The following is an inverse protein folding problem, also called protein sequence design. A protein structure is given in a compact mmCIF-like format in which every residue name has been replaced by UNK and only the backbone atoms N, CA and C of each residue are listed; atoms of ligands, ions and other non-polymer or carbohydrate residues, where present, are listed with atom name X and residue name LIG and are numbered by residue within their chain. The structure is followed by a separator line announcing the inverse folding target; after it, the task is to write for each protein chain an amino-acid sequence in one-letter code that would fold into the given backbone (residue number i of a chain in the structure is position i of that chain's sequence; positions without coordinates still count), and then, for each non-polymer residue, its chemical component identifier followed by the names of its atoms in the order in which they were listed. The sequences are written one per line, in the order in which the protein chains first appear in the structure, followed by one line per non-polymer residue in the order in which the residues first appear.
data_IF_779502586758
#
_entry.id   IF_779502586758
#
_cell.length_a   1.000
_cell.length_b   1.000
_cell.length_c   1.000
_cell.angle_alpha   90.00
_cell.angle_beta   90.00
_cell.angle_gamma   90.00
#
_symmetry.space_group_name_H-M   'P 1'
#
loop_
_entity.id
_entity.type
_entity.pdbx_description
1 polymer ?
#
# COMPACT_ATOMS: atom_id res chain seq x y z
N UNK A 1 -23.20 8.16 9.84
CA UNK A 1 -23.91 9.03 9.37
C UNK A 1 -24.22 8.86 7.91
N UNK A 2 -25.47 8.69 7.37
CA UNK A 2 -25.47 7.91 5.90
C UNK A 2 -25.67 9.50 4.92
N UNK A 3 -24.79 9.19 3.56
CA UNK A 3 -24.49 9.69 2.72
C UNK A 3 -25.58 9.46 1.40
N UNK A 4 -25.98 10.49 0.36
CA UNK A 4 -26.74 9.70 -0.79
C UNK A 4 -25.57 9.49 -1.38
N UNK A 5 -26.45 8.68 -1.88
CA UNK A 5 -25.58 8.17 -3.37
C UNK A 5 -24.98 8.77 -4.53
N UNK A 6 -25.55 9.81 -4.71
CA UNK A 6 -25.06 11.12 -5.54
C UNK A 6 -24.07 11.59 -5.35
N UNK A 7 -23.99 11.42 -3.83
CA UNK A 7 -22.83 12.92 -3.06
C UNK A 7 -21.68 11.87 -3.17
N UNK A 8 -21.28 11.03 -2.97
CA UNK A 8 -20.63 10.08 -3.05
C UNK A 8 -19.50 10.30 -4.16
N UNK A 9 -17.99 9.90 -3.95
CA UNK A 9 -17.13 10.49 -5.12
C UNK A 9 -16.43 8.86 -5.17
N UNK A 10 -15.42 8.89 -6.46
CA UNK A 10 -14.06 7.81 -6.14
C UNK A 10 -13.78 7.81 -5.35
N UNK A 11 -12.90 7.18 -4.38
CA UNK A 11 -12.10 7.38 -3.01
C UNK A 11 -13.01 7.49 -1.90
N UNK A 12 -13.90 7.31 -2.07
CA UNK A 12 -15.13 7.92 -0.75
C UNK A 12 -15.22 6.08 -0.18
N UNK A 13 -14.69 6.28 1.18
CA UNK A 13 -15.25 4.46 1.79
C UNK A 13 -16.19 4.90 2.42
N UNK A 14 -16.67 3.50 2.45
CA UNK A 14 -18.23 2.93 2.91
C UNK A 14 -18.54 1.93 3.49
N UNK A 15 -19.26 1.74 4.20
CA UNK A 15 -19.10 0.38 5.27
C UNK A 15 -20.45 -0.16 4.68
N UNK A 16 -19.90 -1.68 4.36
CA UNK A 16 -21.34 -2.38 3.31
C UNK A 16 -21.02 -3.52 4.18
N UNK A 17 -22.12 -4.42 4.81
CA UNK A 17 -21.95 -5.36 5.49
C UNK A 17 -21.34 -5.64 6.65
N UNK A 18 -20.85 -4.66 7.44
CA UNK A 18 -19.76 -4.75 8.27
C UNK A 18 -18.24 -4.83 7.67
N UNK A 19 -18.15 -4.62 6.54
CA UNK A 19 -16.73 -4.67 6.02
C UNK A 19 -16.60 -3.37 5.06
N UNK A 20 -15.28 -2.43 5.31
CA UNK A 20 -14.71 -1.35 4.33
C UNK A 20 -14.89 -1.70 3.06
N UNK A 21 -15.13 -0.03 2.22
CA UNK A 21 -15.37 -0.69 0.87
C UNK A 21 -14.78 0.79 0.14
N UNK A 22 -13.69 0.69 -0.39
CA UNK A 22 -13.70 1.96 -1.29
C UNK A 22 -14.32 2.09 -2.60
N UNK A 23 -14.91 3.31 -3.51
CA UNK A 23 -15.37 3.63 -4.24
C UNK A 23 -14.43 3.44 -5.46
N UNK A 24 -14.31 2.86 -6.26
CA UNK A 24 -12.76 2.56 -7.20
C UNK A 24 -13.62 2.95 -9.09
N UNK A 25 -14.95 3.02 -8.75
CA UNK A 25 -15.81 3.35 -10.12
C UNK A 25 -17.06 4.19 -9.88
N UNK A 26 -17.46 5.43 -10.15
CA UNK A 26 -18.70 5.80 -10.13
C UNK A 26 -19.69 6.23 -11.45
N UNK A 27 -20.84 6.05 -12.01
CA UNK A 27 -21.44 6.00 -12.95
C UNK A 27 -22.30 6.80 -12.90
N UNK A 28 -23.02 8.06 -12.77
CA UNK A 28 -24.60 8.47 -12.82
C UNK A 28 -24.91 8.82 -14.00
N UNK A 29 -25.68 7.81 -14.27
CA UNK A 29 -26.82 7.51 -15.54
C UNK A 29 -28.43 8.61 -15.10
N UNK A 30 -28.76 9.77 -15.73
CA UNK A 30 -30.38 10.15 -16.14
C UNK A 30 -30.91 9.70 -17.07
N UNK A 31 -31.71 8.47 -17.48
CA UNK A 31 -32.03 8.38 -17.99
C UNK A 31 -33.62 8.73 -18.45
N UNK A 32 -33.98 9.62 -19.76
CA UNK A 32 -34.68 10.61 -19.71
C UNK A 32 -35.76 10.89 -18.59
N UNK A 33 -36.62 9.85 -19.54
CA UNK A 33 -38.19 9.71 -18.15
C UNK A 33 -38.15 8.62 -16.69
N UNK A 34 -36.84 8.11 -16.60
CA UNK A 34 -36.78 7.55 -15.72
C UNK A 34 -36.04 7.56 -14.66
N UNK A 35 -35.79 6.98 -13.06
CA UNK A 35 -35.33 7.30 -12.37
C UNK A 35 -33.87 7.34 -12.42
N UNK A 36 -33.07 8.46 -11.69
CA UNK A 36 -31.37 8.15 -11.96
C UNK A 36 -30.93 6.98 -10.92
N UNK A 37 -29.92 6.14 -11.78
CA UNK A 37 -29.47 5.27 -11.65
C UNK A 37 -27.64 5.19 -11.44
N UNK A 38 -27.37 5.13 -10.40
CA UNK A 38 -26.03 5.08 -9.91
C UNK A 38 -25.02 4.08 -9.60
N UNK A 39 -24.77 3.67 -10.96
CA UNK A 39 -23.49 2.29 -10.75
C UNK A 39 -21.90 2.38 -10.12
N UNK A 40 -21.64 1.98 -8.71
CA UNK A 40 -20.30 1.81 -8.44
C UNK A 40 -19.95 1.05 -8.18
N UNK A 41 -18.33 0.62 -8.55
CA UNK A 41 -17.03 -0.45 -8.43
C UNK A 41 -16.54 0.28 -6.86
N UNK A 42 -16.79 -0.86 -6.48
CA UNK A 42 -15.73 -1.23 -5.04
C UNK A 42 -15.45 -1.78 -4.68
N UNK A 43 -14.22 -1.74 -3.84
CA UNK A 43 -12.81 -2.49 -3.62
C UNK A 43 -12.97 -3.07 -2.34
N UNK A 44 -12.95 -3.89 -1.35
CA UNK A 44 -13.04 -3.88 -0.19
C UNK A 44 -11.20 -4.04 0.14
N UNK A 45 -11.12 -2.97 1.58
CA UNK A 45 -9.87 -2.72 2.00
C UNK A 45 -9.05 -3.79 2.93
N UNK A 46 -9.87 -5.21 3.33
CA UNK A 46 -9.24 -5.92 4.06
C UNK A 46 -8.85 -7.18 3.15
N UNK A 47 -9.78 -7.31 2.23
CA UNK A 47 -9.69 -8.33 1.15
C UNK A 47 -9.27 -8.34 -0.33
N UNK A 48 -9.41 -6.67 -0.29
CA UNK A 48 -8.66 -6.27 -1.83
C UNK A 48 -10.03 -7.09 -3.08
N UNK A 49 -10.98 -7.62 -2.12
CA UNK A 49 -12.28 -8.31 -3.91
C UNK A 49 -13.02 -6.87 -4.21
N UNK A 50 -13.10 -7.18 -5.48
CA UNK A 50 -14.08 -5.71 -6.09
C UNK A 50 -15.09 -6.40 -6.51
N UNK A 51 -16.48 -5.30 -6.28
CA UNK A 51 -17.75 -5.79 -6.33
C UNK A 51 -18.48 -4.26 -7.38
N UNK A 52 -19.26 -4.68 -7.90
CA UNK A 52 -20.17 -3.82 -8.75
C UNK A 52 -21.69 -3.39 -7.75
N UNK A 53 -22.31 -2.45 -7.34
CA UNK A 53 -23.31 -2.11 -6.83
C UNK A 53 -24.27 -1.17 -7.75
N UNK A 54 -25.39 -0.79 -7.85
CA UNK A 54 -26.78 -0.36 -8.84
C UNK A 54 -26.90 0.21 -7.33
N UNK A 55 -27.23 1.04 -7.32
CA UNK A 55 -28.20 2.04 -6.22
C UNK A 55 -29.30 3.55 -7.14
N UNK A 56 -29.99 3.35 -6.63
CA UNK A 56 -30.92 4.65 -6.47
C UNK A 56 -30.57 5.92 -6.28
N UNK A 57 -31.38 7.08 -6.88
CA UNK A 57 -30.57 8.32 -6.12
C UNK A 57 -30.71 8.84 -5.30
N UNK A 58 -31.93 7.73 -3.90
CA UNK A 58 -32.79 8.28 -3.24
C UNK A 58 -31.82 6.97 -2.19
N UNK A 59 -31.00 6.23 -2.37
CA UNK A 59 -30.05 4.83 -1.59
C UNK A 59 -28.89 6.04 -0.56
N UNK A 60 -29.22 5.70 0.40
CA UNK A 60 -28.25 6.05 1.63
C UNK A 60 -26.99 5.21 1.93
N UNK A 61 -25.65 5.50 1.97
CA UNK A 61 -24.47 4.89 2.18
C UNK A 61 -23.73 5.15 3.18
N UNK A 62 -23.61 4.66 4.18
CA UNK A 62 -22.73 4.50 5.19
C UNK A 62 -21.39 5.20 5.02
N UNK A 63 -20.58 6.27 5.31
CA UNK A 63 -19.33 6.59 4.73
C UNK A 63 -18.49 6.07 5.98
N UNK A 64 -17.76 6.15 6.25
CA UNK A 64 -16.51 5.38 6.74
C UNK A 64 -15.69 7.00 6.98
N UNK A 65 -15.34 7.17 7.85
CA UNK A 65 -14.19 8.37 8.03
C UNK A 65 -12.97 7.62 7.67
N UNK A 66 -11.75 7.61 7.18
CA UNK A 66 -10.42 7.35 7.12
C UNK A 66 -9.70 8.10 7.40
N UNK A 67 -8.83 8.36 8.04
CA UNK A 67 -7.53 9.30 9.25
C UNK A 67 -6.22 8.73 8.83
N UNK A 68 -6.05 9.21 7.72
CA UNK A 68 -4.48 8.78 6.89
C UNK A 68 -3.39 9.65 7.81
N UNK A 69 -2.55 9.22 8.70
CA UNK A 69 -1.74 9.62 8.95
C UNK A 69 0.03 9.23 8.36
N UNK A 70 0.98 10.23 8.39
CA UNK A 70 2.13 10.15 8.30
C UNK A 70 2.80 9.77 9.48
N UNK A 71 3.62 8.45 9.34
CA UNK A 71 3.71 7.65 10.50
C UNK A 71 5.39 6.82 10.28
N UNK A 72 5.85 6.55 11.04
CA UNK A 72 7.42 6.40 10.84
C UNK A 72 7.70 5.21 11.06
N UNK A 73 8.23 3.60 10.65
CA UNK A 73 8.60 2.54 11.55
C UNK A 73 9.82 2.71 12.23
N UNK A 74 9.45 2.37 13.45
CA UNK A 74 10.70 2.14 14.43
C UNK A 74 11.45 0.82 14.34
N UNK A 75 10.66 -0.15 14.83
CA UNK A 75 11.41 -1.07 15.18
C UNK A 75 10.50 -2.23 15.55
N UNK A 76 10.45 -4.03 15.22
CA UNK A 76 10.06 -4.94 15.51
C UNK A 76 10.12 -5.00 16.67
N UNK A 77 9.12 -5.76 17.89
CA UNK A 77 9.07 -5.90 19.08
C UNK A 77 9.02 -7.54 19.14
N UNK A 78 9.67 -7.82 20.07
CA UNK A 78 10.02 -9.52 20.28
C UNK A 78 8.51 -10.32 20.53
N UNK A 79 7.30 -9.85 20.47
CA UNK A 79 6.21 -10.39 19.96
C UNK A 79 5.71 -10.92 18.68
N UNK A 80 6.61 -9.78 18.27
CA UNK A 80 6.21 -10.05 16.48
C UNK A 80 5.19 -9.22 16.24
N UNK A 81 5.31 -8.49 16.79
CA UNK A 81 4.31 -6.77 16.60
C UNK A 81 5.36 -5.26 15.87
N UNK A 82 4.95 -4.67 15.16
CA UNK A 82 5.65 -3.70 14.59
C UNK A 82 6.01 -2.43 15.20
N UNK A 83 6.71 -1.90 15.73
CA UNK A 83 5.83 -0.06 16.46
C UNK A 83 6.15 0.97 15.06
N UNK A 84 5.08 1.41 15.14
CA UNK A 84 5.05 2.74 14.58
C UNK A 84 4.81 3.92 15.13
N UNK A 85 5.35 5.29 14.41
CA UNK A 85 5.28 6.57 15.58
C UNK A 85 4.91 7.47 14.81
N UNK A 86 4.10 8.13 15.17
CA UNK A 86 3.00 9.18 14.12
C UNK A 86 3.83 10.16 14.24
N UNK A 87 3.85 11.02 12.93
CA UNK A 87 4.63 11.98 12.71
C UNK A 87 3.98 13.24 13.31
N UNK A 88 2.97 13.52 13.75
CA UNK A 88 1.99 14.54 13.79
C UNK A 88 2.42 14.58 15.29
N UNK A 89 2.02 13.86 16.24
CA UNK A 89 2.01 13.79 17.59
C UNK A 89 2.90 12.93 18.29
N UNK A 90 3.91 12.26 17.50
CA UNK A 90 5.05 11.41 18.43
C UNK A 90 4.78 10.14 19.46
N UNK A 91 3.19 9.75 19.08
CA UNK A 91 2.88 8.93 19.57
C UNK A 91 3.43 7.42 19.00
N UNK A 92 3.53 6.63 19.86
CA UNK A 92 4.03 4.91 19.03
C UNK A 92 2.91 4.58 19.24
N UNK A 93 2.62 3.20 18.32
CA UNK A 93 1.48 2.26 18.70
C UNK A 93 2.14 0.99 17.90
N UNK A 94 1.38 -0.06 18.45
CA UNK A 94 2.02 -1.21 17.57
C UNK A 94 0.67 -1.78 16.87
N UNK A 95 1.44 -2.49 15.63
CA UNK A 95 0.59 -2.56 14.72
C UNK A 95 0.68 -4.43 14.47
N UNK A 96 -0.02 -5.27 14.35
CA UNK A 96 -0.16 -7.15 14.21
C UNK A 96 0.43 -6.72 12.97
N UNK A 97 1.45 -7.87 12.88
CA UNK A 97 2.10 -8.82 11.93
C UNK A 97 1.33 -8.85 10.98
N UNK A 98 0.44 -9.23 10.88
CA UNK A 98 -0.89 -9.66 9.77
C UNK A 98 -1.42 -8.64 9.25
N UNK A 99 -1.50 -7.53 9.86
CA UNK A 99 -1.90 -6.20 8.96
C UNK A 99 -0.46 -5.83 8.14
N UNK A 100 0.76 -5.91 8.55
CA UNK A 100 2.02 -5.47 7.57
C UNK A 100 2.71 -6.20 7.04
N UNK A 101 2.12 -7.79 7.28
CA UNK A 101 3.46 -9.12 6.76
C UNK A 101 3.81 -8.78 5.81
N UNK A 102 3.09 -8.72 4.29
CA UNK A 102 3.53 -8.96 3.18
C UNK A 102 4.64 -7.36 2.68
N UNK A 103 4.32 -6.23 3.46
CA UNK A 103 4.95 -4.72 3.18
C UNK A 103 6.32 -4.71 4.02
N UNK A 104 6.52 -5.50 5.28
CA UNK A 104 7.35 -5.17 6.10
C UNK A 104 9.10 -5.91 5.36
N UNK A 105 8.94 -6.92 4.54
CA UNK A 105 10.25 -7.39 3.62
C UNK A 105 10.80 -6.24 3.29
N UNK A 106 10.18 -5.06 2.74
CA UNK A 106 10.45 -3.82 1.99
C UNK A 106 10.81 -3.00 3.03
N UNK A 107 10.60 -2.71 3.99
CA UNK A 107 10.30 -2.05 4.87
C UNK A 107 11.93 -1.89 5.96
N UNK A 108 12.73 -0.64 5.83
CA UNK A 108 13.87 -0.58 7.41
C UNK A 108 13.21 0.42 8.33
N UNK A 109 13.69 0.43 9.33
CA UNK A 109 13.70 1.25 10.56
C UNK A 109 14.07 2.81 10.16
N UNK A 110 13.04 3.42 10.51
CA UNK A 110 12.84 5.41 10.21
C UNK A 110 12.41 5.23 8.58
N UNK A 111 12.08 4.48 8.27
CA UNK A 111 10.92 4.77 7.05
C UNK A 111 9.80 5.26 7.46
N UNK A 112 9.24 6.41 6.40
CA UNK A 112 8.00 6.91 6.52
C UNK A 112 7.24 6.38 5.66
N UNK A 113 5.98 6.12 6.24
CA UNK A 113 4.81 4.92 5.96
C UNK A 113 3.43 5.83 6.21
N UNK A 114 2.36 5.80 5.46
CA UNK A 114 1.22 6.23 5.89
C UNK A 114 0.17 5.03 6.38
N UNK A 115 -0.02 5.38 7.58
CA UNK A 115 -1.37 4.70 8.02
C UNK A 115 -2.56 5.08 7.94
N UNK A 116 -3.65 3.79 7.81
CA UNK A 116 -4.73 4.16 7.59
C UNK A 116 -5.54 3.95 8.86
N UNK A 117 -6.24 4.79 9.84
CA UNK A 117 -7.08 4.63 10.92
C UNK A 117 -9.00 4.79 10.54
N UNK A 118 -9.45 4.05 10.54
CA UNK A 118 -10.84 3.90 10.76
C UNK A 118 -11.22 3.96 12.34
N UNK A 119 -12.14 5.13 12.89
CA UNK A 119 -12.68 4.90 14.46
C UNK A 119 -11.25 4.59 15.18
N UNK A 120 -10.39 4.98 14.87
CA UNK A 120 -8.78 5.13 16.15
C UNK A 120 -8.50 3.66 15.83
N UNK A 121 -9.02 2.47 15.17
CA UNK A 121 -8.51 1.16 14.42
C UNK A 121 -7.46 1.62 13.81
N UNK A 122 -6.23 0.83 13.59
CA UNK A 122 -5.42 1.04 12.03
C UNK A 122 -6.29 -0.25 11.01
N UNK A 123 -6.30 0.19 10.14
CA UNK A 123 -7.01 -1.01 9.07
C UNK A 123 -6.02 -1.32 8.08
N UNK A 124 -4.55 -0.50 8.13
CA UNK A 124 -3.84 -0.82 6.75
C UNK A 124 -2.67 0.43 6.61
N UNK A 125 -1.55 -0.19 6.13
CA UNK A 125 0.00 0.63 5.80
C UNK A 125 -0.26 0.74 4.71
N UNK A 126 0.26 1.88 3.76
CA UNK A 126 0.45 2.11 2.80
C UNK A 126 1.94 2.94 2.48
N UNK A 127 3.03 1.79 1.61
CA UNK A 127 4.49 1.93 1.80
C UNK A 127 4.46 3.11 0.78
N UNK A 128 5.78 4.04 0.79
CA UNK A 128 6.28 4.56 -0.34
C UNK A 128 6.17 4.03 -1.90
N UNK A 129 5.62 4.09 -2.88
CA UNK A 129 5.59 3.47 -4.06
C UNK A 129 7.01 3.05 -4.44
N UNK A 130 8.69 3.71 -3.69
CA UNK A 130 9.85 3.25 -4.26
C UNK A 130 10.57 2.91 -2.98
N UNK A 131 11.17 1.83 -2.17
CA UNK A 131 12.14 2.44 -1.11
C UNK A 131 13.55 2.08 -1.81
N UNK A 132 14.47 2.69 -0.81
CA UNK A 132 15.66 2.43 -0.69
C UNK A 132 16.50 2.08 -0.19
N UNK A 133 16.94 0.78 -0.19
CA UNK A 133 17.63 -0.29 0.31
C UNK A 133 19.11 -0.27 -0.39
N UNK A 134 19.66 -1.00 0.81
CA UNK A 134 21.08 -1.16 0.94
C UNK A 134 21.71 -2.71 0.44
N UNK A 135 22.45 -2.68 -0.31
CA UNK A 135 22.82 -4.30 -1.04
C UNK A 135 23.89 -4.93 -0.19
N UNK A 136 23.66 -5.76 0.64
CA UNK A 136 24.42 -6.86 1.31
C UNK A 136 25.18 -7.84 0.59
N UNK A 137 24.50 -8.51 -0.07
CA UNK A 137 25.22 -9.96 -0.81
C UNK A 137 24.63 -9.50 -2.64
N UNK A 138 25.18 -9.86 -3.00
CA UNK A 138 25.51 -9.74 -4.67
C UNK A 138 26.04 -10.98 -5.19
N UNK A 139 25.58 -12.11 -6.10
CA UNK A 139 26.33 -12.96 -6.84
C UNK A 139 27.22 -12.69 -7.64
N UNK A 140 28.31 -13.23 -8.08
CA UNK A 140 29.50 -12.60 -9.10
C UNK A 140 29.16 -12.77 -10.19
N UNK A 141 29.18 -12.03 -11.09
CA UNK A 141 28.47 -12.20 -12.73
C UNK A 141 29.89 -13.23 -13.55
N UNK A 142 29.24 -14.15 -13.78
CA UNK A 142 30.12 -15.13 -14.84
C UNK A 142 30.50 -14.55 -15.66
N UNK A 143 31.58 -13.99 -15.98
CA UNK A 143 32.62 -13.47 -17.76
C UNK A 143 32.47 -14.40 -18.05
N UNK A 144 30.85 -14.05 -18.83
CA UNK A 144 30.38 -14.94 -20.15
C UNK A 144 29.42 -14.68 -20.70
N UNK A 145 28.58 -14.30 -20.09
CA UNK A 145 26.91 -13.59 -20.67
C UNK A 145 26.89 -12.20 -21.50
N UNK A 146 27.20 -12.19 -22.82
CA UNK A 146 27.29 -10.88 -23.63
C UNK A 146 25.76 -10.97 -24.07
N UNK A 147 24.60 -11.07 -23.24
CA UNK A 147 23.63 -10.65 -23.58
C UNK A 147 23.66 -9.04 -22.99
N UNK A 148 23.05 -8.25 -23.76
CA UNK A 148 22.28 -7.07 -23.21
C UNK A 148 21.56 -7.21 -22.09
N UNK A 149 21.27 -6.58 -20.92
CA UNK A 149 20.54 -7.00 -19.86
C UNK A 149 20.35 -8.07 -18.92
N UNK A 150 21.40 -8.84 -18.79
CA UNK A 150 21.74 -9.87 -17.94
C UNK A 150 21.45 -9.30 -16.01
N UNK A 151 20.61 -9.67 -15.75
CA UNK A 151 20.02 -9.74 -13.95
C UNK A 151 20.83 -10.87 -13.55
N UNK A 152 21.09 -10.50 -12.20
CA UNK A 152 22.04 -11.17 -11.25
C UNK A 152 20.46 -11.51 -9.64
N UNK A 153 21.39 -12.05 -9.04
CA UNK A 153 20.34 -12.61 -7.81
C UNK A 153 21.09 -11.44 -6.72
N UNK A 154 20.80 -10.45 -6.31
CA UNK A 154 20.98 -9.50 -4.41
C UNK A 154 19.97 -10.01 -3.55
N UNK A 155 20.67 -10.16 -2.29
CA UNK A 155 19.90 -9.67 -1.05
C UNK A 155 20.15 -8.24 -0.91
N UNK A 156 19.44 -7.41 -0.17
CA UNK A 156 19.22 -5.89 0.30
C UNK A 156 19.12 -6.65 2.10
N UNK A 157 19.22 -5.25 3.02
CA UNK A 157 19.44 -5.40 4.24
C UNK A 157 18.43 -5.83 4.79
N UNK A 158 16.96 -5.79 4.16
CA UNK A 158 15.95 -6.36 4.78
C UNK A 158 16.36 -7.87 4.79
N UNK A 159 16.89 -8.56 4.14
CA UNK A 159 16.81 -9.99 3.59
C UNK A 159 16.28 -10.27 2.64
N UNK A 160 15.36 -9.39 1.89
CA UNK A 160 14.52 -9.56 0.42
C UNK A 160 15.17 -9.65 -0.41
N UNK A 161 15.35 -10.86 -1.27
CA UNK A 161 16.19 -10.73 -3.02
C UNK A 161 15.19 -10.53 -3.86
N UNK A 162 16.19 -9.71 -4.52
CA UNK A 162 15.54 -8.73 -5.50
C UNK A 162 16.99 -9.40 -7.06
N UNK A 163 16.40 -9.19 -8.36
CA UNK A 163 17.06 -9.17 -9.03
C UNK A 163 17.57 -7.72 -9.62
N UNK A 164 18.88 -7.70 -9.57
CA UNK A 164 19.72 -6.21 -9.84
C UNK A 164 20.76 -6.59 -11.42
N UNK A 165 20.81 -5.49 -12.22
CA UNK A 165 21.61 -5.15 -13.35
C UNK A 165 23.25 -5.83 -12.42
N UNK A 166 24.23 -7.06 -13.83
CA UNK A 166 25.54 -7.30 -13.19
C UNK A 166 26.46 -6.27 -12.01
N UNK A 167 26.31 -4.88 -13.13
CA UNK A 167 27.34 -4.06 -12.19
C UNK A 167 26.60 -3.27 -10.62
N UNK A 168 26.04 -3.55 -10.24
CA UNK A 168 25.11 -3.30 -8.97
C UNK A 168 26.23 -4.37 -8.30
N UNK A 169 26.70 -3.73 -6.98
CA UNK A 169 28.22 -4.55 -5.85
C UNK A 169 27.09 -4.48 -4.40
N UNK A 170 27.90 -5.18 -3.87
CA UNK A 170 27.61 -5.17 -2.09
C UNK A 170 27.94 -3.38 -1.94
N UNK A 171 27.11 -2.72 -0.85
CA UNK A 171 27.25 -1.56 -0.75
C UNK A 171 26.51 -0.47 -1.03
N UNK A 172 25.90 -0.73 -2.48
CA UNK A 172 25.24 -0.33 -3.22
C UNK A 172 23.73 -0.07 -3.03
N UNK A 173 23.42 1.29 -3.03
CA UNK A 173 21.83 1.57 -2.46
C UNK A 173 21.50 1.80 -3.79
N UNK A 174 20.06 0.90 -3.42
CA UNK A 174 18.98 0.83 -4.73
C UNK A 174 17.67 1.20 -4.39
N UNK A 175 17.12 1.80 -5.02
CA UNK A 175 15.91 1.70 -5.41
C UNK A 175 14.52 0.57 -6.02
N UNK A 176 13.48 -0.17 -4.84
CA UNK A 176 12.55 -0.76 -4.91
C UNK A 176 11.42 -0.64 -5.16
N UNK A 177 10.59 -1.06 -6.13
CA UNK A 177 9.28 -0.69 -6.59
C UNK A 177 8.62 -1.37 -4.99
N UNK A 178 7.60 -1.37 -4.19
CA UNK A 178 7.16 -1.71 -3.27
C UNK A 178 5.74 -2.63 -3.77
N UNK A 179 5.50 -2.22 -4.38
CA UNK A 179 4.30 -2.70 -5.26
C UNK A 179 4.66 -3.93 -6.29
N UNK A 180 5.61 -3.64 -6.87
CA UNK A 180 6.08 -5.13 -7.83
C UNK A 180 7.15 -6.19 -7.06
N UNK A 181 8.28 -5.71 -6.26
CA UNK A 181 9.56 -5.80 -5.85
C UNK A 181 10.44 -5.67 -6.88
N UNK A 182 10.27 -5.56 -8.09
CA UNK A 182 11.56 -5.04 -8.39
C UNK A 182 12.68 -3.49 -8.66
N UNK A 183 13.59 -3.81 -9.19
CA UNK A 183 14.71 -2.61 -9.23
C UNK A 183 14.40 -2.25 -10.36
N UNK A 184 14.53 -0.33 -9.45
CA UNK A 184 13.63 0.51 -10.19
C UNK A 184 15.44 1.29 -10.68
N UNK A 185 16.41 1.77 -10.03
CA UNK A 185 17.23 2.27 -10.18
C UNK A 185 18.44 2.39 -9.06
N UNK A 186 19.54 2.40 -9.28
CA UNK A 186 20.66 2.69 -8.68
C UNK A 186 20.28 3.79 -7.93
N UNK A 187 20.88 3.76 -6.21
CA UNK A 187 20.41 5.32 -6.02
C UNK A 187 22.00 6.18 -6.08
N UNK A 188 22.13 7.28 -7.34
CA UNK A 188 23.57 7.92 -6.66
C UNK A 188 23.42 9.16 -5.90
N UNK A 189 24.19 9.11 -4.71
CA UNK A 189 23.89 10.77 -3.93
C UNK A 189 24.29 11.86 -4.66
#
# INVERSE_FOLDING_TARGET
MGVKATEVRKGTVIEVDGDLWVITDYEHKTPGNLRAIINIGIKNLRSGASKSQRLGSGDMLEVAYLDKKPCEYLYKESNGDFVFMDQENYEQFPLSAELVADKMSYVRENTQVTVTFHNGLAIGVELPGSVVLKVTEAEMAVRGNTATNVKKDAVVETGLKIRVPVHISVGDQVSVSTETGEFLRRVND
#
